data_IF_429342963871
#
_entry.id   IF_429342963871
#
_cell.length_a   1.000
_cell.length_b   1.000
_cell.length_c   1.000
_cell.angle_alpha   90.00
_cell.angle_beta   90.00
_cell.angle_gamma   90.00
#
_symmetry.space_group_name_H-M   'P 1'
#
loop_
_entity.id
_entity.type
_entity.pdbx_description
1 polymer ?
#
# COMPACT_ATOMS: atom_id res chain seq x y z
N UNK A 1 12.02 17.80 1.20
CA UNK A 1 11.22 16.26 0.98
C UNK A 1 10.71 16.20 0.36
N UNK A 2 10.22 14.49 0.03
CA UNK A 2 9.49 14.15 -1.05
C UNK A 2 8.16 13.90 -0.41
N UNK A 3 7.09 14.79 -1.62
CA UNK A 3 5.74 14.75 -1.49
C UNK A 3 5.32 13.07 -1.79
N UNK A 4 4.77 12.87 -0.44
CA UNK A 4 4.28 11.57 -0.09
C UNK A 4 2.42 11.45 -1.04
N UNK A 5 2.54 10.60 -2.12
CA UNK A 5 0.83 10.70 -2.70
C UNK A 5 0.42 10.35 -1.86
N UNK A 6 -1.37 11.42 -2.49
CA UNK A 6 -2.28 11.36 -1.55
C UNK A 6 -2.80 9.40 -1.15
N UNK A 7 -3.65 9.28 0.15
CA UNK A 7 -3.70 8.38 1.00
C UNK A 7 -2.75 7.43 1.35
N UNK A 8 -1.16 7.63 1.03
CA UNK A 8 0.33 6.75 1.45
C UNK A 8 0.45 7.99 3.01
N UNK A 9 0.88 6.83 4.10
CA UNK A 9 0.69 7.17 5.33
C UNK A 9 2.06 6.34 5.47
N UNK A 10 3.18 7.23 6.33
CA UNK A 10 4.01 6.09 7.13
C UNK A 10 3.63 6.18 8.87
N UNK A 11 3.50 4.98 9.32
CA UNK A 11 2.93 4.19 10.59
C UNK A 11 4.40 3.57 11.10
N UNK A 12 4.18 3.42 12.41
CA UNK A 12 5.15 2.34 13.24
C UNK A 12 4.42 1.88 14.17
N UNK A 13 4.19 0.42 13.76
CA UNK A 13 4.27 -0.89 14.07
C UNK A 13 4.18 -1.86 15.07
N UNK A 14 4.07 -2.68 15.79
CA UNK A 14 5.21 -3.61 16.82
C UNK A 14 6.41 -4.33 16.24
N UNK A 15 6.16 -4.37 14.62
CA UNK A 15 7.47 -5.21 13.46
C UNK A 15 7.67 -4.12 13.59
N UNK A 16 7.70 -2.55 13.32
CA UNK A 16 8.36 -1.30 12.59
C UNK A 16 8.14 -1.03 11.75
N UNK A 17 8.51 -0.22 11.06
CA UNK A 17 7.93 1.29 10.40
C UNK A 17 7.46 0.68 9.11
N UNK A 18 6.44 0.58 8.93
CA UNK A 18 5.63 0.87 7.65
C UNK A 18 4.95 2.09 6.50
N UNK A 19 4.25 1.88 5.34
CA UNK A 19 4.47 2.94 4.21
C UNK A 19 2.84 2.30 4.53
N UNK A 20 1.37 2.70 4.93
CA UNK A 20 0.33 2.60 4.12
C UNK A 20 -0.39 3.40 3.38
N UNK A 21 -1.10 2.46 2.42
CA UNK A 21 -2.06 2.65 1.08
C UNK A 21 -3.18 2.51 1.20
N UNK A 22 -4.22 2.98 0.54
CA UNK A 22 -5.33 2.23 0.37
C UNK A 22 -5.84 2.43 -0.74
N UNK A 23 -6.04 0.83 -1.86
CA UNK A 23 -6.23 0.98 -2.93
C UNK A 23 -7.51 0.86 -3.26
N UNK A 24 -8.39 1.23 -3.73
CA UNK A 24 -10.17 1.53 -3.94
C UNK A 24 -10.04 0.87 -5.72
N UNK A 25 -10.87 0.08 -5.94
CA UNK A 25 -11.48 -0.78 -6.92
C UNK A 25 -11.21 -2.17 -7.07
N UNK A 26 -11.22 -2.93 -8.43
CA UNK A 26 -11.23 -4.46 -8.13
C UNK A 26 -9.53 -4.70 -7.90
N UNK A 27 -9.88 -5.85 -7.56
CA UNK A 27 -8.43 -6.39 -7.19
C UNK A 27 -7.68 -6.94 -8.28
N UNK A 28 -8.01 -6.75 -9.95
CA UNK A 28 -6.94 -6.61 -10.84
C UNK A 28 -6.09 -5.53 -10.86
N UNK A 29 -6.61 -4.27 -10.42
CA UNK A 29 -5.95 -3.02 -10.34
C UNK A 29 -5.06 -3.33 -9.29
N UNK A 30 -4.64 -4.84 -8.03
CA UNK A 30 -3.29 -3.82 -7.10
C UNK A 30 -2.24 -4.41 -7.69
N UNK A 31 -1.82 -5.11 -8.68
CA UNK A 31 -0.77 -4.95 -9.53
C UNK A 31 0.02 -3.76 -9.43
N UNK A 32 -0.63 -2.61 -10.50
CA UNK A 32 -0.58 -1.32 -10.46
C UNK A 32 -0.26 -0.65 -9.41
N UNK A 33 -1.34 -0.86 -8.73
CA UNK A 33 -1.36 0.14 -7.03
C UNK A 33 0.46 -0.26 -6.36
N UNK A 34 0.47 -1.62 -6.49
CA UNK A 34 2.20 -2.15 -6.23
C UNK A 34 2.76 -1.70 -6.88
N UNK A 35 2.86 -1.73 -8.15
CA UNK A 35 3.84 -0.79 -8.77
C UNK A 35 4.30 0.33 -8.56
N UNK A 36 3.17 1.26 -8.66
CA UNK A 36 3.41 2.85 -8.04
C UNK A 36 3.92 3.28 -6.90
N UNK A 37 3.49 2.18 -6.10
CA UNK A 37 4.24 2.46 -4.88
C UNK A 37 5.63 1.68 -4.70
N UNK A 38 5.93 1.00 -5.32
CA UNK A 38 7.45 0.53 -4.93
C UNK A 38 8.19 1.16 -6.36
N UNK A 39 7.36 1.39 -7.42
CA UNK A 39 8.64 1.52 -8.40
C UNK A 39 8.58 3.75 -8.55
N UNK A 40 7.84 4.52 -8.24
CA UNK A 40 7.27 5.70 -8.02
C UNK A 40 7.46 6.21 -6.16
N UNK A 41 6.95 5.83 -5.66
CA UNK A 41 6.78 6.82 -3.75
C UNK A 41 8.52 6.40 -3.26
N UNK A 42 8.65 4.82 -3.77
CA UNK A 42 9.73 4.07 -2.93
C UNK A 42 10.94 4.38 -3.27
N UNK A 43 11.15 4.84 -4.82
CA UNK A 43 12.64 5.28 -4.66
C UNK A 43 12.98 6.89 -4.39
N UNK A 44 11.69 7.93 -4.63
CA UNK A 44 11.76 9.19 -4.40
C UNK A 44 11.75 9.73 -3.13
N UNK A 45 11.31 8.09 -1.84
CA UNK A 45 11.10 8.66 -0.05
C UNK A 45 12.53 8.34 0.03
N UNK A 46 13.38 7.87 -0.34
CA UNK A 46 14.95 7.74 0.37
C UNK A 46 14.99 6.80 0.95
N UNK A 47 13.79 5.92 1.22
CA UNK A 47 13.32 4.74 2.14
C UNK A 47 13.58 3.59 1.82
N UNK A 48 13.75 2.09 2.13
CA UNK A 48 14.34 0.68 1.72
C UNK A 48 13.57 -0.10 2.61
N UNK A 49 12.74 -0.85 1.30
CA UNK A 49 11.84 -2.26 1.68
C UNK A 49 12.40 -3.23 3.02
N UNK A 50 11.89 -3.84 3.89
CA UNK A 50 12.02 -4.79 4.68
C UNK A 50 11.58 -5.96 3.78
N UNK A 51 12.24 -6.72 3.61
CA UNK A 51 11.91 -7.65 2.99
C UNK A 51 11.25 -8.99 3.45
N UNK A 52 10.23 -9.52 2.50
CA UNK A 52 9.50 -10.38 3.76
C UNK A 52 7.94 -9.84 4.17
N UNK A 53 8.00 -8.63 4.52
CA UNK A 53 6.94 -7.83 5.54
C UNK A 53 6.14 -7.25 4.98
N UNK A 54 5.86 -7.19 3.57
CA UNK A 54 4.69 -6.17 2.86
C UNK A 54 3.61 -7.32 2.75
N UNK A 55 2.14 -6.69 3.02
CA UNK A 55 1.19 -7.12 3.11
C UNK A 55 0.32 -6.71 2.62
N UNK A 56 -0.71 -7.42 2.26
CA UNK A 56 -2.13 -6.66 1.64
C UNK A 56 -3.40 -7.06 2.82
N UNK A 57 -4.27 -5.68 3.41
CA UNK A 57 -5.24 -5.90 4.18
C UNK A 57 -6.45 -5.45 3.65
N UNK A 58 -7.38 -6.64 2.96
CA UNK A 58 -9.37 -6.60 2.43
C UNK A 58 -9.71 -5.94 3.38
N UNK A 59 -10.46 -5.01 3.41
CA UNK A 59 -11.31 -4.25 3.99
C UNK A 59 -12.85 -4.72 4.02
N UNK A 60 -13.02 -5.21 2.69
CA UNK A 60 -14.13 -5.51 2.02
C UNK A 60 -14.17 -6.68 1.23
N UNK A 61 -15.16 -7.04 0.84
CA UNK A 61 -15.05 -8.31 0.05
C UNK A 61 -16.14 -8.35 -1.38
N UNK A 62 -15.50 -9.13 -2.23
CA UNK A 62 -16.63 -8.98 -3.47
C UNK A 62 -17.75 -9.55 -3.39
N UNK A 63 -18.04 -10.21 -2.38
CA UNK A 63 -19.17 -10.84 -2.20
C UNK A 63 -20.02 -10.04 -1.96
N UNK A 64 -20.15 -8.84 -1.32
CA UNK A 64 -21.19 -8.15 -0.65
C UNK A 64 -20.43 -6.59 -1.13
N UNK A 65 -20.04 -6.47 -1.68
CA UNK A 65 -19.04 -5.14 -2.52
C UNK A 65 -18.85 -4.73 -3.59
N UNK A 66 -19.60 -4.08 -5.09
CA UNK A 66 -19.13 -4.07 -5.92
C UNK A 66 -17.37 -4.04 -6.36
N UNK A 67 -17.17 -4.22 -7.28
CA UNK A 67 -15.35 -4.13 -7.25
C UNK A 67 -15.28 -2.62 -7.51
N UNK A 68 -15.83 -2.10 -7.77
CA UNK A 68 -15.15 -0.14 -7.91
C UNK A 68 -15.41 0.19 -6.37
N UNK A 69 -15.36 -0.33 -5.61
CA UNK A 69 -15.56 0.18 -4.28
C UNK A 69 -15.25 -0.89 -3.25
N UNK A 70 -14.30 -1.77 -3.70
CA UNK A 70 -13.22 -2.49 -3.33
C UNK A 70 -12.14 -1.85 -2.94
N UNK A 71 -11.90 -2.01 -1.49
CA UNK A 71 -10.66 -1.42 -0.90
C UNK A 71 -9.98 -2.29 0.01
N UNK A 72 -8.47 -2.04 -0.61
CA UNK A 72 -7.49 -2.51 0.02
C UNK A 72 -6.30 -2.28 0.49
N UNK A 73 -5.93 -2.53 1.46
CA UNK A 73 -5.19 -1.50 2.48
C UNK A 73 -3.58 -2.46 1.93
N UNK A 74 -2.15 -1.45 1.71
CA UNK A 74 -1.06 -2.04 0.92
C UNK A 74 0.07 -1.48 2.13
N UNK A 75 0.74 -2.52 2.69
CA UNK A 75 1.59 -2.44 3.82
C UNK A 75 2.71 -2.24 3.32
N UNK A 76 3.93 -1.79 2.84
CA UNK A 76 5.15 -1.92 2.85
C UNK A 76 5.95 -1.92 3.71
N UNK A 77 6.63 -2.60 4.02
CA UNK A 77 7.49 -2.95 5.27
C UNK A 77 8.94 -2.09 5.10
N UNK A 78 9.15 -1.00 6.12
CA UNK A 78 10.52 -0.21 5.79
C UNK A 78 11.55 -0.71 7.06
N UNK A 79 12.59 -0.23 6.35
CA UNK A 79 14.02 -0.85 7.13
C UNK A 79 14.21 0.44 8.15
#
# INVERSE_FOLDING_TARGET
GVAIPDGLHELVLPGGAYARTTHVGPYSGLGAAWAEVMGQWLPRSGRSVRDGDCYEMYLNSPMDTPPDQLRTELFVALV
#
